data_IF_619021952218
#
_entry.id   IF_619021952218
#
_cell.length_a   1.000
_cell.length_b   1.000
_cell.length_c   1.000
_cell.angle_alpha   90.00
_cell.angle_beta   90.00
_cell.angle_gamma   90.00
#
_symmetry.space_group_name_H-M   'P 1'
#
loop_
_entity.id
_entity.type
_entity.pdbx_description
1 polymer ?
#
# COMPACT_ATOMS: atom_id res chain seq x y z
N UNK A 1 -3.96 -12.34 -8.02
CA UNK A 1 -4.56 -11.98 -6.36
C UNK A 1 -5.13 -13.19 -5.30
N UNK A 2 -5.86 -14.09 -5.60
CA UNK A 2 -6.44 -15.29 -4.92
C UNK A 2 -5.20 -15.75 -3.72
N UNK A 3 -4.18 -15.68 -4.53
CA UNK A 3 -2.70 -16.37 -3.34
C UNK A 3 -2.45 -15.40 -2.51
N UNK A 4 -2.40 -14.12 -2.98
CA UNK A 4 -2.02 -13.00 -1.95
C UNK A 4 -3.24 -12.99 -0.89
N UNK A 5 -4.22 -13.41 -1.00
CA UNK A 5 -5.04 -12.78 -0.14
C UNK A 5 -5.50 -14.13 1.05
N UNK A 6 -5.10 -15.18 0.78
CA UNK A 6 -5.18 -16.85 1.13
C UNK A 6 -3.94 -16.42 2.07
N UNK A 7 -2.63 -16.00 1.34
CA UNK A 7 -1.90 -16.08 2.44
C UNK A 7 -1.80 -15.16 3.74
N UNK A 8 -2.47 -14.01 3.50
CA UNK A 8 -3.25 -12.75 3.80
C UNK A 8 -4.20 -13.62 5.74
N UNK A 9 -4.58 -14.50 4.66
CA UNK A 9 -5.83 -14.89 5.69
C UNK A 9 -5.37 -16.07 6.85
N UNK A 10 -4.02 -16.52 6.29
CA UNK A 10 -3.85 -17.83 7.23
C UNK A 10 -2.82 -17.00 8.27
N UNK A 11 -2.03 -15.85 7.40
CA UNK A 11 -0.95 -14.93 8.48
C UNK A 11 -1.77 -14.64 9.70
N UNK A 12 -2.96 -13.78 9.42
CA UNK A 12 -4.04 -13.73 10.34
C UNK A 12 -4.48 -14.38 11.54
N UNK A 13 -5.25 -15.22 10.62
CA UNK A 13 -5.73 -16.73 11.43
C UNK A 13 -4.48 -17.16 12.58
N UNK A 14 -3.48 -17.56 12.09
CA UNK A 14 -2.15 -17.96 12.37
C UNK A 14 -2.38 -16.86 14.09
N UNK A 15 -1.99 -15.36 13.38
CA UNK A 15 -1.79 -14.51 14.76
C UNK A 15 -3.15 -14.85 15.83
N UNK A 16 -4.15 -14.62 15.47
CA UNK A 16 -5.27 -14.72 16.39
C UNK A 16 -5.35 -15.87 17.19
N UNK A 17 -4.56 -17.28 16.48
CA UNK A 17 -4.25 -18.42 17.18
C UNK A 17 -3.62 -18.35 18.32
N UNK A 18 -2.37 -17.39 17.85
CA UNK A 18 -1.24 -17.26 19.12
C UNK A 18 -1.71 -15.96 20.29
N UNK A 19 -2.64 -15.74 20.42
CA UNK A 19 -3.80 -14.75 20.80
C UNK A 19 -2.74 -13.42 20.92
N UNK A 20 -2.46 -13.19 18.78
CA UNK A 20 -1.93 -11.37 18.69
C UNK A 20 -3.42 -10.83 17.87
N UNK A 21 -2.95 -9.70 17.78
CA UNK A 21 -4.13 -8.86 17.49
C UNK A 21 -3.94 -9.01 16.22
N UNK A 22 -4.62 -7.98 14.60
CA UNK A 22 -4.90 -8.28 13.34
C UNK A 22 -3.31 -7.58 12.88
N UNK A 23 -2.55 -8.54 12.39
CA UNK A 23 -1.05 -7.87 11.98
C UNK A 23 -1.59 -7.19 10.44
N UNK A 24 -0.88 -5.82 10.59
CA UNK A 24 -1.19 -5.20 9.40
C UNK A 24 0.31 -5.85 8.32
N UNK A 25 -0.30 -5.56 7.07
CA UNK A 25 0.31 -6.01 5.61
C UNK A 25 0.71 -4.69 4.74
N UNK A 26 1.70 -4.50 4.80
CA UNK A 26 3.17 -3.99 3.71
C UNK A 26 3.51 -4.64 2.62
N UNK A 27 3.01 -3.93 1.30
CA UNK A 27 3.55 -4.02 0.46
C UNK A 27 4.46 -2.88 0.28
N UNK A 28 6.04 -3.52 -0.82
CA UNK A 28 6.58 -2.73 -1.00
C UNK A 28 7.48 -2.53 -2.31
N UNK A 29 7.45 -1.28 -3.32
CA UNK A 29 8.06 -1.53 -4.34
C UNK A 29 6.44 -1.51 -5.51
N UNK A 30 5.02 -1.16 -4.72
CA UNK A 30 4.32 -1.22 -6.13
C UNK A 30 4.04 -0.16 -6.96
N UNK A 31 3.52 -0.39 -8.02
CA UNK A 31 3.51 0.78 -9.11
C UNK A 31 2.35 1.94 -8.72
N UNK A 32 2.53 2.88 -8.97
CA UNK A 32 1.38 3.95 -8.86
C UNK A 32 0.06 3.53 -9.19
N UNK A 33 -0.38 2.23 -9.39
CA UNK A 33 -1.60 2.26 -10.25
C UNK A 33 -2.71 1.62 -9.48
N UNK A 34 -3.95 3.00 -10.00
CA UNK A 34 -5.09 2.60 -8.99
C UNK A 34 -5.71 1.34 -8.63
N UNK A 35 -5.83 0.50 -10.17
CA UNK A 35 -6.75 -0.27 -10.64
C UNK A 35 -6.17 -1.47 -9.64
N UNK A 36 -4.67 -1.83 -9.75
CA UNK A 36 -4.11 -2.37 -8.63
C UNK A 36 -4.02 -2.26 -7.45
N UNK A 37 -3.82 -0.83 -7.15
CA UNK A 37 -4.24 -0.64 -5.49
C UNK A 37 -5.54 -0.94 -5.02
N UNK A 38 -6.45 -0.61 -5.76
CA UNK A 38 -7.58 -1.60 -5.25
C UNK A 38 -7.60 -3.20 -5.36
N UNK A 39 -6.93 -3.52 -5.90
CA UNK A 39 -6.57 -5.43 -6.33
C UNK A 39 -6.07 -5.80 -4.70
N UNK A 40 -5.13 -4.86 -4.54
CA UNK A 40 -4.66 -5.31 -3.60
C UNK A 40 -5.14 -4.89 -2.20
N UNK A 41 -5.22 -4.04 -1.99
CA UNK A 41 -6.42 -3.89 -0.51
C UNK A 41 -7.62 -4.75 -0.74
N UNK A 42 -8.41 -5.01 -1.49
CA UNK A 42 -9.47 -6.00 -1.72
C UNK A 42 -8.31 -7.38 -1.14
N UNK A 43 -7.43 -8.03 -1.68
CA UNK A 43 -6.43 -8.91 -1.33
C UNK A 43 -6.33 -9.00 0.32
N UNK A 44 -6.70 -7.96 0.87
CA UNK A 44 -6.00 -7.22 2.92
C UNK A 44 -4.96 -6.85 2.98
N UNK A 45 -3.89 -6.14 1.92
CA UNK A 45 -3.12 -4.91 1.93
C UNK A 45 -3.53 -4.25 2.84
N UNK A 46 -3.07 -3.24 3.65
CA UNK A 46 -2.99 -2.52 4.70
C UNK A 46 -2.21 -1.50 3.55
N UNK A 47 -0.97 -1.22 3.20
CA UNK A 47 -0.79 -0.65 3.16
C UNK A 47 0.69 -0.53 1.81
N UNK A 48 0.70 0.12 0.82
CA UNK A 48 1.30 0.07 0.02
C UNK A 48 2.99 1.46 0.28
N UNK A 49 3.81 1.13 -0.33
CA UNK A 49 5.43 1.92 -0.08
C UNK A 49 5.51 1.97 -2.00
N UNK A 50 5.60 3.01 -1.73
CA UNK A 50 6.27 4.00 -3.38
C UNK A 50 7.84 3.85 -3.06
N UNK A 51 8.41 3.15 -4.11
CA UNK A 51 9.63 3.86 -3.75
C UNK A 51 10.18 5.07 -4.26
N UNK A 52 10.27 5.81 -3.95
CA UNK A 52 10.66 7.43 -4.03
C UNK A 52 12.45 7.37 -4.97
N UNK A 53 13.14 7.46 -6.10
CA UNK A 53 14.17 8.15 -6.67
C UNK A 53 14.80 9.17 -5.97
N UNK A 54 15.39 9.11 -5.29
CA UNK A 54 16.83 10.50 -5.13
C UNK A 54 17.41 10.99 -6.44
N UNK A 55 16.09 12.32 -6.74
CA UNK A 55 16.31 13.38 -8.15
C UNK A 55 16.38 14.37 -7.58
N UNK A 56 17.08 15.04 -8.62
CA UNK A 56 17.05 16.39 -7.73
C UNK A 56 15.25 17.50 -6.90
N UNK A 57 15.23 17.98 -6.78
CA UNK A 57 13.91 18.33 -5.81
C UNK A 57 12.89 18.74 -6.23
N UNK A 58 12.88 19.06 -7.90
CA UNK A 58 11.95 19.43 -8.60
C UNK A 58 11.04 18.24 -9.06
N UNK A 59 12.07 17.05 -9.76
CA UNK A 59 11.67 15.80 -10.29
C UNK A 59 10.80 15.01 -9.36
N UNK A 60 11.80 15.14 -7.93
CA UNK A 60 11.01 14.44 -7.00
C UNK A 60 9.97 14.77 -6.58
N UNK A 61 9.59 16.47 -6.35
CA UNK A 61 8.02 16.81 -5.62
C UNK A 61 7.26 16.51 -7.19
N UNK A 62 7.33 16.45 -8.03
CA UNK A 62 6.47 15.74 -9.00
C UNK A 62 6.22 14.66 -9.16
N UNK A 63 6.69 13.47 -8.43
CA UNK A 63 6.53 12.60 -7.67
C UNK A 63 5.77 12.01 -6.95
N UNK A 64 5.90 13.49 -5.93
CA UNK A 64 5.29 13.19 -4.83
C UNK A 64 3.61 13.62 -5.17
N UNK A 65 3.64 14.74 -6.32
CA UNK A 65 2.39 15.00 -6.67
C UNK A 65 1.26 14.06 -7.19
N UNK A 66 2.67 13.28 -8.24
CA UNK A 66 1.74 12.04 -9.39
C UNK A 66 1.17 11.01 -8.28
N UNK A 67 2.22 10.90 -6.95
CA UNK A 67 1.63 9.82 -6.12
C UNK A 67 0.58 10.58 -4.79
N UNK A 68 0.61 11.83 -4.69
CA UNK A 68 -0.73 12.13 -3.89
C UNK A 68 -1.90 12.48 -4.69
N UNK A 69 -2.00 12.25 -6.37
CA UNK A 69 -2.86 11.98 -6.74
C UNK A 69 -3.86 10.57 -7.07
N UNK A 70 -3.49 10.11 -5.99
CA UNK A 70 -3.72 7.95 -5.59
C UNK A 70 -4.57 8.44 -4.35
N UNK A 71 -4.54 9.07 -3.63
CA UNK A 71 -5.12 9.21 -2.17
C UNK A 71 -6.10 10.11 -2.68
N UNK A 72 -6.96 9.40 -1.99
CA UNK A 72 -8.73 10.65 -1.42
C UNK A 72 -8.40 10.78 -0.71
N UNK A 73 -8.77 12.36 -0.50
CA UNK A 73 -8.58 13.53 0.61
C UNK A 73 -7.75 14.23 1.12
N UNK A 74 -6.49 14.07 0.28
CA UNK A 74 -5.83 14.31 -0.06
C UNK A 74 -5.32 15.56 -0.24
N UNK A 75 -6.25 16.19 -0.16
CA UNK A 75 -6.66 18.29 -0.14
C UNK A 75 -4.93 18.65 0.06
N UNK A 76 -4.52 19.46 -1.24
CA UNK A 76 -3.29 20.32 -0.39
C UNK A 76 -3.25 21.70 -0.25
N UNK A 77 -4.30 21.33 0.90
CA UNK A 77 -4.57 22.52 1.97
C UNK A 77 -4.05 22.24 3.28
N UNK A 78 -3.08 21.95 3.71
CA UNK A 78 -2.41 22.09 4.96
C UNK A 78 -1.37 22.68 5.31
#
# INVERSE_FOLDING_TARGET
MTELRDRVAVLRRRAADAGRGRIPVTLFGVPPDRDLLAQLADSGVDRCLFPLVDNEVSATMSTVDELAALVDGLDATR
#
